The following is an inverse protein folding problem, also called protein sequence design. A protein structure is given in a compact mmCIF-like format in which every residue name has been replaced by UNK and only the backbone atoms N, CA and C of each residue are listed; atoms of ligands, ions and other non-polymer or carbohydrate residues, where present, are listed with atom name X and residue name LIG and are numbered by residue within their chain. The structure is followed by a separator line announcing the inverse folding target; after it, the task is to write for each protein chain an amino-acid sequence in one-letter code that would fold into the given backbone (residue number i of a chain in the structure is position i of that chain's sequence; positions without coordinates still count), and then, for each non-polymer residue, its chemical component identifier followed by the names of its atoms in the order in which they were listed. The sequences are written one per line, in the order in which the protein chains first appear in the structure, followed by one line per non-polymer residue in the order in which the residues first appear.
data_IF_625017010663
#
_entry.id   IF_625017010663
#
_cell.length_a   1.000
_cell.length_b   1.000
_cell.length_c   1.000
_cell.angle_alpha   90.00
_cell.angle_beta   90.00
_cell.angle_gamma   90.00
#
_symmetry.space_group_name_H-M   'P 1'
#
loop_
_entity.id
_entity.type
_entity.pdbx_description
1 polymer ?
#
# COMPACT_ATOMS: atom_id res chain seq x y z
N UNK A 1 -22.85 3.50 17.09
CA UNK A 1 -21.18 4.37 16.64
C UNK A 1 -21.44 5.14 14.95
N UNK A 2 -22.27 4.00 14.32
CA UNK A 2 -21.96 4.63 13.08
C UNK A 2 -23.01 5.57 12.46
N UNK A 3 -24.02 6.33 13.15
CA UNK A 3 -24.10 8.14 13.25
C UNK A 3 -23.47 8.76 14.04
N UNK A 4 -22.29 8.70 14.62
CA UNK A 4 -20.99 9.27 14.93
C UNK A 4 -20.10 9.83 13.78
N UNK A 5 -19.63 8.77 13.09
CA UNK A 5 -18.56 8.31 12.00
C UNK A 5 -19.13 8.54 10.54
N UNK A 6 -20.91 8.45 10.44
CA UNK A 6 -21.15 8.93 9.27
C UNK A 6 -21.28 10.73 9.50
N UNK A 7 -21.60 11.12 10.52
CA UNK A 7 -21.69 13.12 10.36
C UNK A 7 -20.20 13.44 10.42
N UNK A 8 -19.30 13.07 11.12
CA UNK A 8 -17.89 13.14 10.67
C UNK A 8 -17.70 13.18 9.47
N UNK A 9 -17.49 12.06 8.35
CA UNK A 9 -17.30 11.86 6.95
C UNK A 9 -18.31 13.18 5.88
N UNK A 10 -19.51 13.15 6.36
CA UNK A 10 -20.61 14.43 6.05
C UNK A 10 -19.89 15.71 6.63
N UNK A 11 -19.45 16.05 7.20
CA UNK A 11 -19.53 17.20 7.58
C UNK A 11 -17.46 17.39 6.99
N UNK A 12 -16.83 16.52 6.79
CA UNK A 12 -15.51 16.69 6.34
C UNK A 12 -15.07 16.69 4.39
N UNK A 13 -16.35 15.99 3.76
CA UNK A 13 -16.26 16.13 2.57
C UNK A 13 -17.65 17.06 1.89
N UNK A 14 -18.76 17.87 2.59
CA UNK A 14 -19.60 19.06 2.56
C UNK A 14 -18.52 20.28 2.42
N UNK A 15 -17.45 20.41 3.23
CA UNK A 15 -16.56 21.24 3.05
C UNK A 15 -15.45 20.86 2.03
N UNK A 16 -15.40 20.06 1.10
CA UNK A 16 -14.25 19.90 -0.07
C UNK A 16 -15.25 20.23 -1.14
N UNK A 17 -17.03 19.66 -1.07
CA UNK A 17 -17.86 19.57 -1.90
C UNK A 17 -18.18 21.43 -2.25
N UNK A 18 -18.65 22.03 -1.43
CA UNK A 18 -18.93 23.65 -1.31
C UNK A 18 -17.66 24.11 -1.97
N UNK A 19 -16.59 23.57 -1.81
CA UNK A 19 -15.22 24.30 -2.62
C UNK A 19 -15.38 23.83 -4.10
N UNK A 20 -15.13 23.21 -4.42
CA UNK A 20 -15.17 22.16 -5.61
C UNK A 20 -16.31 22.76 -6.58
N UNK A 21 -16.83 23.27 -5.79
CA UNK A 21 -18.43 24.27 -6.33
C UNK A 21 -17.82 25.59 -6.87
N UNK A 22 -16.95 26.30 -5.87
CA UNK A 22 -16.78 27.03 -6.09
C UNK A 22 -15.62 27.64 -7.10
N UNK A 23 -14.69 26.28 -7.09
CA UNK A 23 -13.95 26.46 -7.88
C UNK A 23 -13.80 25.76 -9.34
N UNK A 24 -15.00 25.23 -9.84
CA UNK A 24 -15.12 24.62 -11.31
C UNK A 24 -14.75 25.26 -12.23
N UNK A 25 -14.79 26.84 -12.02
CA UNK A 25 -14.10 27.72 -13.07
C UNK A 25 -13.01 28.32 -13.14
N UNK A 26 -12.56 27.54 -12.21
CA UNK A 26 -10.97 28.45 -12.14
C UNK A 26 -9.98 27.25 -13.07
N UNK A 27 -9.03 27.94 -13.69
CA UNK A 27 -7.37 26.85 -13.85
C UNK A 27 -7.59 25.92 -13.33
N UNK A 28 -6.85 24.97 -13.10
CA UNK A 28 -6.73 23.55 -12.68
C UNK A 28 -5.50 23.94 -11.74
N UNK A 29 -4.50 24.72 -11.55
CA UNK A 29 -3.54 25.04 -10.88
C UNK A 29 -3.51 26.40 -9.95
N UNK A 30 -4.79 27.02 -10.06
CA UNK A 30 -5.48 27.40 -8.85
C UNK A 30 -6.72 26.89 -8.14
N UNK A 31 -6.96 25.93 -8.51
CA UNK A 31 -7.80 25.36 -7.47
C UNK A 31 -7.12 24.43 -6.02
N UNK A 32 -7.55 24.99 -4.77
CA UNK A 32 -7.77 24.23 -3.97
C UNK A 32 -8.10 22.81 -3.42
N UNK A 33 -9.22 22.84 -4.13
CA UNK A 33 -9.98 21.58 -3.43
C UNK A 33 -9.21 19.62 -3.61
N UNK A 34 -8.24 19.93 -4.81
CA UNK A 34 -7.38 18.23 -4.64
C UNK A 34 -6.52 18.41 -3.34
N UNK A 35 -5.93 19.69 -3.16
CA UNK A 35 -5.23 19.59 -1.76
C UNK A 35 -6.01 19.54 -0.29
N UNK A 36 -7.23 20.00 -0.36
CA UNK A 36 -8.35 19.90 0.37
C UNK A 36 -9.15 18.21 0.57
N UNK A 37 -9.09 17.84 -0.41
CA UNK A 37 -9.96 16.15 -0.39
C UNK A 37 -8.33 15.71 0.13
N UNK A 38 -7.49 15.51 0.01
CA UNK A 38 -5.75 14.91 0.27
C UNK A 38 -6.42 15.19 1.88
N UNK A 39 -6.29 16.60 2.62
CA UNK A 39 -6.39 16.47 3.71
C UNK A 39 -8.12 16.37 4.42
N UNK A 40 -8.69 16.25 3.41
CA UNK A 40 -9.89 15.52 4.12
C UNK A 40 -9.49 13.82 4.68
N UNK A 41 -9.09 12.83 3.51
CA UNK A 41 -8.45 11.76 3.90
C UNK A 41 -7.49 11.53 4.67
N UNK A 42 -6.55 12.16 4.95
CA UNK A 42 -5.85 12.17 6.06
C UNK A 42 -6.62 12.48 7.85
N UNK A 43 -7.50 13.62 7.24
CA UNK A 43 -8.48 13.76 8.57
C UNK A 43 -9.81 12.53 9.07
N UNK A 44 -10.05 12.10 7.86
CA UNK A 44 -10.69 10.92 8.33
C UNK A 44 -10.06 9.12 8.99
N UNK A 45 -9.06 9.32 8.56
CA UNK A 45 -7.73 8.64 9.04
C UNK A 45 -7.60 7.16 8.27
N UNK A 46 -7.03 6.31 8.87
CA UNK A 46 -5.99 5.21 7.56
C UNK A 46 -6.95 4.58 6.84
N UNK A 47 -8.17 4.25 7.69
CA UNK A 47 -8.92 3.37 5.70
C UNK A 47 -9.06 4.69 3.90
N UNK A 48 -9.10 6.15 4.59
CA UNK A 48 -9.53 7.18 3.59
C UNK A 48 -7.98 7.30 3.13
N UNK A 49 -7.46 7.18 4.13
CA UNK A 49 -5.57 7.61 3.08
C UNK A 49 -5.35 6.52 2.44
N UNK A 50 -5.86 5.28 2.96
CA UNK A 50 -5.38 3.87 1.91
C UNK A 50 -6.04 4.01 0.20
N UNK A 51 -7.48 4.21 0.40
CA UNK A 51 -8.66 4.62 -0.26
C UNK A 51 -7.91 5.68 -1.26
N UNK A 52 -7.51 7.22 -0.70
CA UNK A 52 -7.04 7.88 -1.65
C UNK A 52 -5.71 7.04 -2.27
N UNK A 53 -4.83 6.67 -1.48
CA UNK A 53 -3.70 5.68 -2.12
C UNK A 53 -4.00 5.17 -3.08
N UNK A 54 -5.22 4.11 -3.55
CA UNK A 54 -5.35 3.56 -4.64
C UNK A 54 -5.69 4.32 -5.38
N UNK A 55 -6.84 5.54 -5.30
CA UNK A 55 -7.35 6.69 -6.22
C UNK A 55 -6.08 7.15 -6.99
N UNK A 56 -5.10 7.50 -6.20
CA UNK A 56 -4.03 7.81 -7.01
C UNK A 56 -3.41 7.23 -8.46
N UNK A 57 -3.62 5.70 -8.06
CA UNK A 57 -2.36 5.38 -9.05
C UNK A 57 -4.23 5.22 -10.19
N UNK A 58 -5.38 6.04 -10.27
CA UNK A 58 -6.58 5.32 -11.28
C UNK A 58 -6.49 6.73 -12.20
N UNK A 59 -5.82 6.72 -13.41
CA UNK A 59 -5.86 8.05 -14.03
C UNK A 59 -7.08 8.27 -15.06
N UNK A 60 -8.22 6.92 -14.68
CA UNK A 60 -9.06 6.60 -15.43
C UNK A 60 -10.11 7.46 -15.37
N UNK A 61 -10.16 7.75 -13.18
CA UNK A 61 -11.04 8.30 -12.71
C UNK A 61 -10.89 9.45 -12.46
N UNK A 62 -9.54 10.07 -11.86
CA UNK A 62 -8.99 11.41 -11.75
C UNK A 62 -8.03 12.14 -12.26
N UNK A 63 -8.38 13.08 -12.56
CA UNK A 63 -7.61 14.52 -13.13
C UNK A 63 -6.12 14.15 -12.40
N UNK A 64 -4.80 14.70 -13.23
CA UNK A 64 -3.80 15.06 -12.64
C UNK A 64 -3.47 15.50 -11.40
N UNK A 65 -4.32 16.52 -11.02
CA UNK A 65 -4.01 17.57 -10.09
C UNK A 65 -4.67 16.69 -8.39
N UNK A 66 -5.52 16.04 -8.84
CA UNK A 66 -6.02 14.83 -7.65
C UNK A 66 -5.02 13.84 -7.50
N UNK A 67 -4.18 13.36 -8.64
CA UNK A 67 -3.28 12.30 -8.32
C UNK A 67 -2.10 12.80 -8.07
N UNK A 68 -1.53 13.72 -8.64
CA UNK A 68 -0.50 14.56 -7.83
C UNK A 68 -0.67 14.59 -6.17
N UNK A 69 -1.64 15.13 -6.30
CA UNK A 69 -1.85 14.69 -4.42
C UNK A 69 -2.46 14.29 -3.21
N UNK A 70 -3.19 13.26 -3.81
CA UNK A 70 -3.26 11.72 -3.46
C UNK A 70 -1.72 11.21 -3.48
N UNK A 71 -1.16 11.44 -4.45
CA UNK A 71 -0.19 10.29 -3.36
C UNK A 71 1.19 10.92 -2.68
N UNK A 72 0.82 11.72 -2.17
CA UNK A 72 1.15 12.17 -1.20
C UNK A 72 0.80 12.17 -0.19
N UNK A 73 -0.34 11.16 -0.10
CA UNK A 73 -0.76 10.80 1.15
C UNK A 73 0.13 9.56 1.87
N UNK A 74 0.61 10.08 2.97
CA UNK A 74 1.34 9.36 3.68
C UNK A 74 0.55 8.71 4.89
N UNK A 75 1.13 7.00 4.83
CA UNK A 75 0.49 6.08 6.10
C UNK A 75 1.23 6.84 7.36
N UNK A 76 1.19 7.47 7.56
CA UNK A 76 2.06 7.71 9.24
C UNK A 76 1.68 7.85 10.07
N UNK A 77 0.98 6.76 10.65
CA UNK A 77 -0.11 6.62 11.58
C UNK A 77 1.34 6.12 13.25
N UNK A 78 0.73 6.65 14.62
CA UNK A 78 1.64 6.65 15.72
C UNK A 78 1.63 4.83 15.60
N UNK A 79 2.77 4.54 16.30
CA UNK A 79 3.12 3.11 16.47
C UNK A 79 2.15 2.57 17.66
N UNK A 80 1.78 1.18 16.70
CA UNK A 80 1.08 0.25 18.34
C UNK A 80 2.57 0.21 19.32
N UNK A 81 1.88 0.43 20.53
CA UNK A 81 2.43 -0.01 21.45
C UNK A 81 3.17 -1.47 21.53
N UNK A 82 4.09 -2.12 21.87
CA UNK A 82 4.61 -2.76 22.24
C UNK A 82 3.69 -4.07 22.78
N UNK A 83 2.52 -4.20 23.70
CA UNK A 83 1.57 -4.72 24.15
C UNK A 83 0.57 -5.21 23.19
N UNK A 84 0.37 -4.35 22.21
CA UNK A 84 -0.64 -4.39 21.25
C UNK A 84 -0.02 -5.31 19.93
N UNK A 85 1.16 -4.82 19.81
CA UNK A 85 1.68 -5.63 18.66
C UNK A 85 2.19 -6.90 19.09
N UNK A 86 2.58 -7.73 20.59
CA UNK A 86 2.62 -9.13 21.13
C UNK A 86 1.57 -9.29 20.83
N UNK A 87 0.32 -9.14 21.20
CA UNK A 87 -1.05 -9.57 21.45
C UNK A 87 -1.43 -9.72 20.16
N UNK A 88 -1.52 -8.72 18.98
CA UNK A 88 -1.95 -9.04 17.50
C UNK A 88 -0.87 -10.23 17.16
N UNK A 89 0.18 -10.43 17.03
CA UNK A 89 1.63 -11.66 16.92
C UNK A 89 0.46 -12.68 17.51
N UNK A 90 0.29 -12.94 18.63
CA UNK A 90 0.20 -13.75 19.45
C UNK A 90 -1.28 -14.76 19.11
N UNK A 91 -2.12 -13.69 18.15
CA UNK A 91 -3.55 -14.13 17.64
C UNK A 91 -3.45 -14.96 16.34
N UNK A 92 -2.48 -14.34 15.54
CA UNK A 92 -2.54 -14.94 14.23
C UNK A 92 -1.39 -16.39 14.96
N UNK A 93 -0.37 -16.43 15.39
CA UNK A 93 0.73 -17.42 15.16
C UNK A 93 0.29 -18.33 16.91
N UNK A 94 -0.45 -19.26 16.65
CA UNK A 94 -0.75 -20.00 17.85
C UNK A 94 0.30 -20.74 18.89
N UNK A 95 1.33 -20.52 18.44
CA UNK A 95 2.79 -20.87 19.05
C UNK A 95 3.37 -19.99 19.77
N UNK A 96 4.27 -20.10 20.93
CA UNK A 96 4.69 -19.65 21.54
C UNK A 96 6.09 -18.64 20.80
N UNK A 97 5.79 -17.36 20.76
CA UNK A 97 7.16 -16.47 19.98
C UNK A 97 8.52 -16.62 20.45
N UNK A 98 8.94 -17.29 21.32
CA UNK A 98 10.13 -17.67 21.63
C UNK A 98 10.49 -18.90 20.77
N UNK A 99 9.17 -19.90 20.38
CA UNK A 99 9.48 -20.83 19.71
C UNK A 99 9.92 -20.77 18.06
N UNK A 100 9.48 -19.55 17.65
CA UNK A 100 9.63 -19.46 16.32
C UNK A 100 10.66 -18.14 16.22
N UNK A 101 10.61 -16.85 17.37
CA UNK A 101 11.34 -15.95 17.18
C UNK A 101 12.68 -15.87 17.97
N UNK A 102 14.19 -15.88 18.13
CA UNK A 102 15.13 -15.33 19.04
C UNK A 102 15.13 -13.86 19.50
N UNK A 103 14.50 -12.84 18.76
CA UNK A 103 14.93 -11.62 18.42
C UNK A 103 13.88 -10.84 18.18
N UNK A 104 13.42 -9.85 18.34
CA UNK A 104 12.40 -8.96 18.17
C UNK A 104 12.28 -7.71 18.51
N UNK A 105 12.28 -6.62 17.19
CA UNK A 105 12.49 -5.77 17.79
C UNK A 105 11.44 -4.85 18.51
N UNK A 106 12.14 -4.24 19.13
CA UNK A 106 10.72 -3.43 20.32
C UNK A 106 10.18 -2.38 19.54
N UNK A 107 11.18 -1.98 18.76
CA UNK A 107 10.77 -0.16 17.56
C UNK A 107 10.26 -0.91 16.36
N UNK A 108 9.22 -0.24 15.26
CA UNK A 108 8.87 -0.39 14.41
C UNK A 108 9.78 0.04 13.34
N UNK A 109 10.49 -1.24 12.33
CA UNK A 109 10.32 -0.59 10.55
C UNK A 109 10.02 0.62 10.46
N UNK A 110 8.47 0.40 10.19
CA UNK A 110 7.79 1.11 9.55
C UNK A 110 6.41 1.35 10.56
N UNK A 111 5.40 1.95 10.20
CA UNK A 111 4.16 2.24 11.15
C UNK A 111 3.16 2.66 9.59
N UNK A 112 2.48 2.13 9.02
CA UNK A 112 1.52 2.55 8.15
C UNK A 112 -0.07 2.31 8.81
N UNK A 113 -0.92 3.14 7.83
CA UNK A 113 -2.21 2.82 8.24
C UNK A 113 -2.82 1.91 8.33
N UNK A 114 -2.75 0.51 7.64
CA UNK A 114 -3.42 -0.93 7.92
C UNK A 114 -1.99 -1.69 8.75
N UNK A 115 -1.05 -1.54 8.70
CA UNK A 115 0.16 -2.34 9.25
C UNK A 115 1.06 -2.20 9.79
N UNK A 116 1.70 -2.95 10.78
CA UNK A 116 3.17 -2.47 11.37
C UNK A 116 4.05 -3.58 10.74
N UNK A 117 5.38 -2.49 10.97
CA UNK A 117 6.27 -3.63 10.40
C UNK A 117 7.48 -3.37 11.58
N UNK A 118 8.03 -4.88 11.70
CA UNK A 118 8.89 -4.67 12.29
C UNK A 118 9.78 -6.27 12.26
N UNK A 119 11.68 -5.87 12.35
CA UNK A 119 12.78 -6.67 12.50
C UNK A 119 12.45 -7.33 13.40
N UNK A 120 12.73 -8.90 13.22
CA UNK A 120 13.26 -10.03 13.52
C UNK A 120 14.28 -10.81 13.57
N UNK A 121 14.53 -12.34 14.09
CA UNK A 121 15.21 -13.33 13.34
C UNK A 121 14.83 -14.32 14.43
N UNK A 122 14.23 -15.62 13.42
CA UNK A 122 14.11 -17.21 13.22
C UNK A 122 15.37 -17.52 14.67
N UNK A 123 14.11 -18.97 15.08
CA UNK A 123 15.08 -19.89 15.81
C UNK A 123 16.62 -20.48 14.68
N UNK A 124 16.22 -20.72 13.26
CA UNK A 124 17.16 -20.75 12.19
C UNK A 124 18.24 -19.59 11.96
N UNK A 125 17.95 -18.77 12.55
CA UNK A 125 19.08 -17.59 12.16
C UNK A 125 18.80 -16.36 11.41
N UNK A 126 17.52 -16.96 10.67
CA UNK A 126 17.65 -15.68 9.29
C UNK A 126 17.21 -14.43 9.87
N UNK A 127 17.64 -13.44 9.43
CA UNK A 127 17.05 -12.29 9.63
C UNK A 127 15.55 -11.72 9.07
N UNK A 128 14.50 -11.79 9.39
CA UNK A 128 13.41 -11.46 9.02
C UNK A 128 12.01 -10.12 8.83
N UNK A 129 11.15 -9.63 8.07
CA UNK A 129 10.40 -8.80 8.21
C UNK A 129 9.25 -9.02 8.97
N UNK A 130 8.51 -8.93 9.38
CA UNK A 130 7.13 -9.40 10.63
C UNK A 130 6.21 -8.27 9.90
N UNK A 131 5.01 -7.98 9.20
CA UNK A 131 4.13 -7.20 8.97
C UNK A 131 2.91 -7.43 9.96
N UNK A 132 2.61 -6.63 10.45
CA UNK A 132 1.46 -7.58 11.30
C UNK A 132 0.04 -6.39 10.95
N UNK A 133 -1.30 -6.25 10.64
CA UNK A 133 -2.05 -5.95 10.96
C UNK A 133 -2.57 -5.31 12.34
N UNK A 134 -2.97 -4.07 12.18
CA UNK A 134 -3.52 -3.60 13.30
C UNK A 134 -4.94 -3.87 13.41
N UNK A 135 -5.40 -4.26 14.86
CA UNK A 135 -5.97 -4.94 15.33
C UNK A 135 -7.61 -3.87 14.63
N UNK A 136 -8.86 -4.75 14.61
CA UNK A 136 -9.70 -4.35 14.09
C UNK A 136 -9.98 -3.36 12.64
N UNK A 137 -8.70 -3.15 12.06
CA UNK A 137 -8.81 -2.69 10.65
C UNK A 137 -9.65 -2.97 10.11
N UNK A 138 -9.79 -4.26 9.72
CA UNK A 138 -10.83 -4.67 8.44
C UNK A 138 -12.50 -4.20 8.80
N UNK A 139 -12.65 -4.51 10.40
CA UNK A 139 -13.73 -3.41 10.57
C UNK A 139 -14.26 -2.30 10.52
N UNK A 140 -13.42 -1.50 10.68
CA UNK A 140 -12.95 0.19 10.54
C UNK A 140 -12.74 0.04 8.90
N UNK A 141 -12.20 -0.68 8.43
CA UNK A 141 -12.40 -0.22 6.45
C UNK A 141 -13.33 -0.96 5.43
N UNK A 142 -14.45 -2.05 6.52
CA UNK A 142 -15.38 -1.84 5.96
C UNK A 142 -16.60 -1.33 6.39
N UNK A 143 -16.69 -0.93 7.50
CA UNK A 143 -17.36 0.42 8.10
C UNK A 143 -17.38 1.23 7.39
N UNK A 144 -16.21 2.09 6.86
CA UNK A 144 -16.01 3.50 6.13
C UNK A 144 -16.44 2.97 4.94
N UNK A 145 -16.12 2.11 4.02
CA UNK A 145 -16.39 1.29 2.66
C UNK A 145 -18.28 1.42 2.54
N UNK A 146 -19.05 0.49 3.21
CA UNK A 146 -20.37 0.77 3.48
C UNK A 146 -20.82 2.36 3.76
N UNK A 147 -20.49 3.13 4.40
CA UNK A 147 -20.32 4.43 4.47
C UNK A 147 -20.85 5.22 3.41
N UNK A 148 -19.38 5.07 2.48
CA UNK A 148 -18.95 5.82 1.05
C UNK A 148 -20.15 5.13 0.25
N UNK A 149 -20.70 3.85 -0.24
CA UNK A 149 -21.64 2.96 -0.63
C UNK A 149 -22.81 3.77 -0.82
N UNK A 150 -23.02 4.12 0.64
CA UNK A 150 -24.51 4.44 1.08
C UNK A 150 -24.44 5.98 0.68
N UNK A 151 -23.76 6.64 0.86
CA UNK A 151 -23.85 8.43 0.53
C UNK A 151 -23.63 8.39 -0.99
N UNK A 152 -23.01 7.54 -1.85
CA UNK A 152 -22.73 7.44 -3.47
C UNK A 152 -24.45 7.61 -4.22
N UNK A 153 -24.95 6.82 -3.15
CA UNK A 153 -26.30 6.60 -3.94
C UNK A 153 -27.24 7.99 -3.38
N UNK A 154 -26.75 8.66 -3.19
CA UNK A 154 -27.62 9.98 -2.90
C UNK A 154 -27.05 10.81 -3.48
N UNK A 155 -25.84 10.98 -4.14
CA UNK A 155 -25.57 12.06 -5.29
C UNK A 155 -26.64 11.70 -6.37
N UNK A 156 -26.97 13.11 -6.72
CA UNK A 156 -27.65 13.33 -7.74
C UNK A 156 -27.21 12.72 -9.40
N UNK A 157 -27.77 11.86 -10.39
CA UNK A 157 -26.79 11.53 -11.52
C UNK A 157 -26.37 12.59 -12.60
N UNK A 158 -26.69 13.56 -12.44
CA UNK A 158 -26.16 14.54 -13.17
C UNK A 158 -24.81 14.97 -12.47
N UNK A 159 -24.26 14.96 -11.41
CA UNK A 159 -23.17 15.09 -11.21
C UNK A 159 -21.84 13.96 -11.49
N UNK A 160 -22.98 12.81 -12.22
CA UNK A 160 -21.80 11.29 -12.75
C UNK A 160 -22.31 10.68 -13.95
N UNK A 161 -21.99 12.04 -14.94
CA UNK A 161 -22.30 11.69 -16.33
C UNK A 161 -21.24 10.76 -17.09
N UNK A 162 -20.25 10.20 -16.74
CA UNK A 162 -19.58 9.36 -17.36
C UNK A 162 -18.90 8.29 -16.22
N UNK A 163 -19.36 8.21 -14.95
CA UNK A 163 -18.65 6.78 -14.12
C UNK A 163 -19.66 6.27 -13.08
N UNK A 164 -19.73 5.53 -13.85
CA UNK A 164 -20.50 4.23 -12.49
C UNK A 164 -19.73 4.32 -11.04
N UNK A 165 -20.01 5.55 -10.23
CA UNK A 165 -19.79 5.88 -8.87
C UNK A 165 -19.86 4.28 -8.04
N UNK A 166 -21.08 3.79 -8.35
CA UNK A 166 -21.13 2.14 -7.58
C UNK A 166 -20.57 1.29 -7.72
N UNK A 167 -20.03 1.07 -9.13
CA UNK A 167 -19.18 -0.31 -9.43
C UNK A 167 -17.80 0.43 -9.53
N UNK A 168 -17.11 1.77 -9.20
CA UNK A 168 -15.84 2.64 -8.94
C UNK A 168 -16.31 1.74 -7.55
N UNK A 169 -17.00 1.70 -6.51
CA UNK A 169 -16.74 1.72 -4.94
C UNK A 169 -17.05 0.33 -4.45
N UNK A 170 -17.24 -0.46 -5.27
CA UNK A 170 -17.64 -2.00 -5.77
C UNK A 170 -15.62 -2.14 -5.57
N UNK A 171 -15.50 -2.00 -6.91
CA UNK A 171 -13.77 -2.38 -7.16
C UNK A 171 -12.86 -1.61 -5.93
N UNK A 172 -13.53 -0.68 -5.44
CA UNK A 172 -12.76 -0.38 -4.71
C UNK A 172 -12.73 -1.03 -3.52
N UNK A 173 -13.83 -1.74 -3.47
CA UNK A 173 -13.71 -2.34 -1.57
C UNK A 173 -13.13 -3.88 -2.15
N UNK A 174 -13.37 -4.12 -3.39
CA UNK A 174 -12.53 -5.50 -3.38
C UNK A 174 -11.04 -5.04 -3.35
N UNK A 175 -10.99 -4.29 -4.14
CA UNK A 175 -9.10 -4.13 -3.89
C UNK A 175 -8.63 -3.72 -2.65
N UNK A 176 -9.65 -2.98 -1.52
CA UNK A 176 -9.27 -3.09 -0.11
C UNK A 176 -9.20 -4.18 0.35
N UNK A 177 -10.09 -5.35 0.22
CA UNK A 177 -10.50 -6.31 0.72
C UNK A 177 -9.43 -7.55 -0.03
N UNK A 178 -8.63 -7.16 -0.71
CA UNK A 178 -7.92 -8.34 -1.18
C UNK A 178 -6.04 -7.81 -0.47
N UNK A 179 -6.37 -6.09 -0.68
CA UNK A 179 -5.03 -5.42 0.54
C UNK A 179 -5.17 -6.28 2.07
N UNK A 180 -6.02 -6.81 2.44
CA UNK A 180 -6.12 -6.52 3.69
C UNK A 180 -5.85 -8.12 4.02
N UNK A 181 -5.63 -9.19 3.32
CA UNK A 181 -5.51 -10.15 3.57
C UNK A 181 -4.02 -10.73 3.09
N UNK A 182 -2.86 -10.64 3.70
CA UNK A 182 -1.66 -11.16 3.36
C UNK A 182 -0.90 -11.81 2.82
N UNK A 183 -1.45 -13.07 2.64
CA UNK A 183 -1.88 -14.19 1.94
C UNK A 183 -1.78 -13.60 0.26
N UNK A 184 -2.58 -12.60 -0.58
CA UNK A 184 -2.41 -12.09 -1.37
C UNK A 184 -1.27 -11.56 -1.88
N UNK A 185 -0.75 -10.64 -0.76
CA UNK A 185 0.93 -10.12 -1.36
C UNK A 185 1.81 -11.35 -1.17
N UNK A 186 1.80 -12.68 -0.24
CA UNK A 186 2.46 -13.44 -0.33
C UNK A 186 2.51 -14.35 -1.60
N UNK A 187 0.95 -14.30 -2.20
CA UNK A 187 0.89 -14.82 -3.25
C UNK A 187 1.24 -14.54 -4.88
N UNK A 188 1.84 -13.11 -4.57
CA UNK A 188 2.07 -12.03 -5.45
C UNK A 188 3.50 -12.09 -5.50
N UNK A 189 3.86 -12.33 -4.28
CA UNK A 189 5.64 -12.47 -4.46
C UNK A 189 6.37 -13.62 -5.00
N UNK A 190 5.31 -14.58 -4.66
CA UNK A 190 5.71 -15.85 -5.30
C UNK A 190 5.81 -15.97 -6.52
N UNK A 191 4.87 -15.71 -7.43
CA UNK A 191 4.02 -15.64 -8.81
C UNK A 191 5.14 -14.48 -9.20
N UNK A 192 5.92 -13.45 -8.44
CA UNK A 192 6.85 -12.55 -9.27
C UNK A 192 7.73 -12.88 -9.59
N UNK A 193 8.46 -13.58 -8.26
CA UNK A 193 9.79 -14.46 -8.17
C UNK A 193 9.91 -15.65 -9.18
N UNK A 194 8.89 -16.38 -9.32
CA UNK A 194 8.69 -17.12 -10.45
C UNK A 194 8.82 -16.79 -11.61
N UNK A 195 7.97 -15.79 -12.24
CA UNK A 195 8.41 -15.13 -13.43
C UNK A 195 9.64 -14.52 -13.45
N UNK A 196 10.35 -14.26 -12.73
CA UNK A 196 11.75 -13.71 -12.82
C UNK A 196 12.72 -14.72 -12.55
N UNK A 197 12.94 -15.80 -12.22
CA UNK A 197 13.42 -16.42 -11.91
C UNK A 197 14.83 -16.40 -12.52
N UNK A 198 14.81 -16.41 -13.79
CA UNK A 198 16.33 -16.35 -14.88
C UNK A 198 16.43 -14.60 -14.88
N UNK A 199 15.98 -13.99 -14.33
CA UNK A 199 16.30 -12.57 -14.01
C UNK A 199 17.52 -12.20 -13.00
N UNK A 200 18.71 -12.10 -13.18
CA UNK A 200 19.76 -12.70 -12.58
C UNK A 200 19.77 -10.89 -11.22
N UNK A 201 19.31 -9.97 -12.41
CA UNK A 201 19.67 -8.64 -11.68
C UNK A 201 18.27 -8.11 -10.67
N UNK A 202 17.47 -9.18 -10.59
CA UNK A 202 16.20 -8.86 -9.83
C UNK A 202 15.71 -9.68 -8.68
N UNK A 203 15.82 -9.49 -7.50
CA UNK A 203 15.33 -9.87 -6.33
C UNK A 203 14.04 -9.69 -5.98
N UNK A 204 13.26 -10.73 -4.76
CA UNK A 204 12.08 -10.64 -4.31
C UNK A 204 12.77 -11.39 -2.78
N UNK A 205 11.94 -10.97 -1.57
CA UNK A 205 12.45 -11.61 -0.45
C UNK A 205 11.41 -12.80 -0.23
N UNK A 206 11.89 -13.69 0.11
CA UNK A 206 11.31 -15.01 1.10
C UNK A 206 10.31 -14.98 1.83
N UNK A 207 9.30 -15.81 1.20
CA UNK A 207 8.30 -15.70 2.03
C UNK A 207 7.96 -17.05 3.03
N UNK A 208 8.20 -16.62 4.22
CA UNK A 208 7.75 -17.79 4.99
C UNK A 208 6.50 -17.78 5.74
N UNK A 209 5.59 -19.22 4.79
CA UNK A 209 4.39 -19.90 4.52
C UNK A 209 4.31 -20.03 5.69
N UNK A 210 5.02 -21.11 6.16
CA UNK A 210 4.74 -21.68 7.89
C UNK A 210 3.92 -20.47 8.69
N UNK A 211 4.33 -19.23 8.88
CA UNK A 211 4.32 -17.80 9.92
C UNK A 211 3.48 -16.49 8.75
N UNK A 212 2.46 -16.66 7.86
CA UNK A 212 1.72 -16.52 6.76
C UNK A 212 0.16 -16.42 7.28
N UNK A 213 -0.36 -15.50 7.80
CA UNK A 213 -1.85 -15.50 8.12
C UNK A 213 -2.37 -14.60 7.18
N UNK A 214 -4.01 -14.29 7.28
CA UNK A 214 -4.59 -13.25 6.56
C UNK A 214 -4.26 -11.31 7.19
N UNK A 215 -3.70 -11.83 8.60
CA UNK A 215 -3.05 -10.66 8.83
C UNK A 215 -1.49 -10.38 9.58
N UNK A 216 -0.78 -11.30 9.21
CA UNK A 216 0.65 -11.52 9.59
C UNK A 216 0.89 -12.04 8.21
N UNK A 217 2.34 -11.31 7.73
CA UNK A 217 3.47 -11.90 6.82
C UNK A 217 4.90 -11.88 7.43
N UNK A 218 5.29 -13.26 7.33
CA UNK A 218 7.18 -12.92 7.56
C UNK A 218 7.47 -13.16 6.56
N UNK A 219 8.49 -12.28 5.85
CA UNK A 219 9.34 -12.28 4.61
C UNK A 219 10.79 -12.07 5.20
N UNK A 220 11.96 -12.47 4.53
CA UNK A 220 13.13 -11.98 4.36
C UNK A 220 13.33 -10.76 4.53
N UNK A 221 14.64 -10.66 5.49
CA UNK A 221 14.85 -8.91 5.98
C UNK A 221 15.79 -8.83 4.63
N UNK A 222 15.74 -7.82 3.91
CA UNK A 222 16.90 -6.97 2.73
C UNK A 222 17.25 -6.12 3.30
N UNK A 223 18.19 -6.45 3.94
CA UNK A 223 19.38 -5.07 3.76
C UNK A 223 20.06 -4.87 2.72
N UNK A 224 19.47 -3.56 2.19
CA UNK A 224 19.74 -2.81 1.16
C UNK A 224 19.23 -1.73 0.83
N UNK A 225 20.39 -0.42 0.02
CA UNK A 225 20.17 0.57 0.05
C UNK A 225 19.01 1.35 -0.70
N UNK A 226 18.01 1.95 -0.10
CA UNK A 226 16.72 2.19 -0.81
C UNK A 226 17.11 3.13 -2.12
N UNK A 227 16.23 2.77 -3.56
CA UNK A 227 16.55 3.58 -4.97
C UNK A 227 16.38 4.67 -4.41
N UNK A 228 16.00 5.73 -3.64
CA UNK A 228 15.98 7.17 -3.43
C UNK A 228 17.13 7.69 -3.08
N UNK A 229 17.76 6.62 -2.28
CA UNK A 229 19.10 7.07 -1.87
C UNK A 229 20.38 7.13 -2.63
N UNK A 230 20.44 7.95 -3.25
CA UNK A 230 21.61 7.82 -4.61
C UNK A 230 22.78 8.21 -3.98
N UNK A 231 23.09 9.19 -3.18
CA UNK A 231 24.39 8.79 -2.05
C UNK A 231 24.92 7.91 -1.86
N UNK A 232 23.87 7.59 -1.15
CA UNK A 232 24.68 5.82 -0.35
C UNK A 232 25.03 4.85 -1.34
N UNK A 233 24.12 4.90 -3.04
CA UNK A 233 24.35 4.10 -4.00
C UNK A 233 25.38 4.31 -4.30
N UNK A 234 25.83 5.70 -4.72
CA UNK A 234 26.83 5.93 -5.34
C UNK A 234 28.18 5.78 -4.80
N UNK A 235 28.00 5.96 -3.07
CA UNK A 235 29.58 5.25 -2.19
C UNK A 235 29.53 4.27 -2.08
N UNK A 236 28.72 3.26 -2.24
CA UNK A 236 28.74 2.03 -2.42
C UNK A 236 29.23 0.99 -4.02
N UNK A 237 29.55 1.92 -4.51
CA UNK A 237 30.16 2.03 -5.81
C UNK A 237 29.08 1.59 -6.91
N UNK A 238 27.50 2.01 -7.08
CA UNK A 238 26.83 1.63 -8.10
C UNK A 238 26.60 2.32 -8.93
N UNK A 239 26.44 1.88 -10.57
CA UNK A 239 26.40 2.59 -10.98
C UNK A 239 24.54 2.91 -11.74
N UNK A 240 24.16 4.36 -11.30
CA UNK A 240 22.79 4.72 -11.32
C UNK A 240 22.28 4.60 -12.75
N UNK A 241 23.13 4.54 -13.51
CA UNK A 241 22.89 4.17 -15.29
C UNK A 241 22.45 2.82 -15.47
N UNK A 242 23.37 2.29 -14.58
CA UNK A 242 22.85 0.42 -14.74
C UNK A 242 21.93 -0.03 -13.91
N UNK A 243 21.76 0.48 -12.73
CA UNK A 243 20.44 0.37 -12.21
C UNK A 243 19.07 0.96 -12.70
N UNK A 244 19.40 1.86 -12.87
CA UNK A 244 17.72 2.16 -14.28
C UNK A 244 17.81 1.60 -14.89
N UNK A 245 18.67 1.59 -16.08
CA UNK A 245 18.82 0.61 -16.90
C UNK A 245 17.82 -0.74 -16.82
N UNK A 246 18.51 -1.25 -15.80
CA UNK A 246 18.21 -3.13 -15.38
C UNK A 246 16.61 -2.74 -15.25
N UNK A 247 16.66 -1.66 -14.11
CA UNK A 247 14.96 -1.45 -13.25
C UNK A 247 13.76 -1.09 -14.41
N UNK A 248 14.25 -0.22 -15.72
CA UNK A 248 13.75 -0.28 -17.18
C UNK A 248 12.89 -1.49 -17.93
N UNK A 249 13.95 -2.11 -17.84
CA UNK A 249 14.54 -3.34 -18.42
C UNK A 249 13.32 -4.72 -18.08
N UNK A 250 13.49 -4.38 -16.60
CA UNK A 250 12.55 -5.30 -15.90
C UNK A 250 11.00 -4.72 -15.85
N UNK A 251 10.92 -3.70 -16.06
CA UNK A 251 9.40 -2.96 -16.28
C UNK A 251 8.77 -3.97 -17.64
N UNK A 252 9.49 -3.35 -18.09
CA UNK A 252 8.99 -3.56 -20.00
C UNK A 252 9.28 -5.50 -20.08
N UNK A 253 9.56 -6.06 -19.44
CA UNK A 253 9.66 -7.52 -19.23
C UNK A 253 7.86 -7.95 -18.42
N UNK A 254 8.02 -7.47 -17.17
CA UNK A 254 6.72 -7.26 -16.38
C UNK A 254 5.37 -7.01 -17.33
N UNK A 255 5.82 -6.16 -17.45
CA UNK A 255 4.25 -5.58 -18.34
C UNK A 255 3.81 -6.26 -19.74
N UNK A 256 4.77 -6.30 -20.80
CA UNK A 256 5.01 -6.91 -22.52
C UNK A 256 5.12 -8.36 -22.41
N UNK A 257 6.06 -9.17 -21.18
CA UNK A 257 6.29 -10.20 -21.96
C UNK A 257 5.53 -11.49 -20.36
N UNK A 258 5.02 -10.80 -18.96
CA UNK A 258 5.11 -11.37 -18.43
C UNK A 258 3.39 -11.45 -18.09
N UNK A 259 2.86 -9.70 -18.43
CA UNK A 259 1.29 -9.87 -18.24
C UNK A 259 1.52 -9.23 -16.75
N UNK A 260 1.98 -9.27 -16.15
CA UNK A 260 1.86 -9.46 -14.53
C UNK A 260 3.22 -8.43 -13.94
N UNK A 261 2.43 -7.70 -13.20
CA UNK A 261 3.51 -6.08 -13.04
C UNK A 261 3.44 -5.43 -12.00
N UNK A 262 4.45 -5.12 -11.43
CA UNK A 262 4.23 -4.16 -9.76
C UNK A 262 3.67 -3.00 -10.21
N UNK A 263 2.30 -2.81 -9.71
CA UNK A 263 1.43 -2.17 -10.09
C UNK A 263 2.04 -0.37 -8.76
N UNK A 264 2.83 -0.62 -8.03
CA UNK A 264 3.43 0.47 -7.53
C UNK A 264 5.23 0.96 -6.92
N UNK A 265 5.71 0.87 -8.52
CA UNK A 265 6.67 1.07 -8.26
C UNK A 265 7.91 2.65 -7.58
N UNK A 266 7.04 2.61 -6.76
CA UNK A 266 7.93 3.78 -5.89
C UNK A 266 9.25 3.33 -5.15
N UNK A 267 10.15 4.13 -5.42
CA UNK A 267 11.46 4.34 -5.03
C UNK A 267 11.97 3.62 -3.57
N UNK A 268 10.89 3.86 -2.82
CA UNK A 268 10.63 3.21 -0.94
C UNK A 268 10.59 1.71 -1.03
N UNK A 269 9.47 1.54 -2.42
CA UNK A 269 9.34 0.06 -2.22
C UNK A 269 10.87 -0.88 -2.70
N UNK A 270 12.20 -0.41 -3.40
CA UNK A 270 12.67 -0.64 -4.25
C UNK A 270 14.07 -0.96 -3.63
N UNK A 271 14.91 -2.43 -3.43
CA UNK A 271 16.06 -1.65 -2.17
C UNK A 271 16.97 -2.27 -3.54
N UNK A 272 18.04 -1.91 -3.25
CA UNK A 272 19.45 -2.35 -3.99
C UNK A 272 20.52 -3.22 -3.27
N UNK A 273 20.83 -4.27 -3.68
CA UNK A 273 21.81 -5.49 -2.80
C UNK A 273 22.73 -6.08 -3.50
N UNK A 274 23.87 -5.73 -3.61
CA UNK A 274 24.44 -7.43 -4.15
C UNK A 274 24.72 -7.36 -5.93
N UNK A 275 24.05 -5.78 -6.43
CA UNK A 275 23.90 -5.71 -8.04
C UNK A 275 22.45 -6.17 -8.14
N UNK A 276 21.43 -6.52 -7.61
CA UNK A 276 20.27 -6.95 -7.79
C UNK A 276 19.50 -5.33 -6.96
N UNK A 277 17.87 -5.92 -8.14
CA UNK A 277 17.18 -4.68 -7.36
C UNK A 277 15.84 -5.43 -6.76
N UNK A 278 15.53 -5.06 -5.26
CA UNK A 278 15.10 -5.98 -4.67
C UNK A 278 13.42 -5.19 -5.01
N UNK A 279 12.45 -5.62 -5.35
CA UNK A 279 10.99 -5.43 -4.63
C UNK A 279 10.53 -5.88 -3.64
N UNK A 280 9.95 -4.86 -2.40
CA UNK A 280 9.75 -5.28 -1.43
C UNK A 280 8.58 -5.02 -0.76
N UNK A 281 7.64 -4.59 -1.76
CA UNK A 281 6.21 -4.49 -1.75
C UNK A 281 5.20 -4.85 -2.62
N UNK A 282 4.48 -6.16 -2.49
CA UNK A 282 3.97 -6.27 -3.47
C UNK A 282 2.11 -6.35 -2.93
N UNK A 283 1.48 -5.07 -2.66
CA UNK A 283 0.04 -4.72 -2.28
C UNK A 283 -0.87 -4.61 -3.34
N UNK A 284 0.07 -3.56 -4.26
CA UNK A 284 -0.34 -3.38 -5.89
C UNK A 284 -0.17 -4.55 -6.37
N UNK A 285 -0.25 -5.09 -7.35
CA UNK A 285 0.17 -5.26 -8.53
C UNK A 285 -1.02 -5.62 -9.68
N UNK A 286 -0.62 -5.28 -10.53
CA UNK A 286 -1.19 -5.05 -12.34
C UNK A 286 -1.04 -6.47 -13.06
N UNK A 287 -2.53 -6.83 -13.55
CA UNK A 287 -2.11 -7.76 -14.67
C UNK A 287 -3.15 -7.58 -15.89
N UNK A 288 -2.38 -7.89 -17.01
CA UNK A 288 -3.13 -7.56 -18.23
C UNK A 288 -3.61 -9.00 -18.35
N UNK A 289 -5.19 -8.67 -19.13
CA UNK A 289 -6.22 -9.46 -19.53
C UNK A 289 -5.42 -9.68 -20.83
N UNK A 290 -5.24 -10.79 -21.04
CA UNK A 290 -4.61 -11.51 -22.37
C UNK A 290 -6.04 -11.59 -23.46
N UNK A 291 -6.58 -10.62 -24.36
CA UNK A 291 -7.29 -10.47 -25.46
C UNK A 291 -7.55 -11.59 -26.31
#
# INVERSE_FOLDING_TARGET
MASKRLRHVLKVFSSVGLLSYREKHLPQDQQTTPVKLRQAFEQLGPSFVKIGQILSTRSDLLSEAYIRELSKLQSSVPPLNKEEVMTAIRQELPTDLSEVFVDFSKEPLASGSVAQTHRARLLSGQEVIIKIQRPGIDDIVNEDIQLLIKLARHIPKHFISMVDVQEVLENLRETLIKELDFRNEAEAMKRFRANNKRVVCLGVPEVYDEFTTPHLIVEEYINGIPLNHYSQLLEAGYDLEDVGKKLMLSFIKQVFKDGYFHGDPHPGNLLVRDGKIYFIDFGIMGELEVG
#
